data_IF_028408362069
#
_entry.id   IF_028408362069
#
_cell.length_a   1.000
_cell.length_b   1.000
_cell.length_c   1.000
_cell.angle_alpha   90.00
_cell.angle_beta   90.00
_cell.angle_gamma   90.00
#
_symmetry.space_group_name_H-M   'P 1'
#
loop_
_entity.id
_entity.type
_entity.pdbx_description
1 polymer ?
#
# COMPACT_ATOMS: atom_id res chain seq x y z
N UNK A 1 -0.82 26.92 14.41
CA UNK A 1 -0.92 26.31 13.13
C UNK A 1 0.24 25.84 12.18
N UNK A 2 0.03 24.86 11.86
CA UNK A 2 1.29 24.31 10.66
C UNK A 2 0.93 24.08 9.44
N UNK A 3 1.22 25.09 9.01
CA UNK A 3 1.14 25.50 6.99
C UNK A 3 0.75 24.19 6.25
N UNK A 4 -0.48 24.10 5.71
CA UNK A 4 -0.46 23.08 5.15
C UNK A 4 0.80 23.04 4.04
N UNK A 5 1.78 23.63 3.60
CA UNK A 5 3.04 23.52 2.90
C UNK A 5 3.55 22.32 3.79
N UNK A 6 3.50 22.92 5.05
CA UNK A 6 5.20 21.96 5.66
C UNK A 6 4.65 20.30 6.11
N UNK A 7 3.26 20.04 6.50
CA UNK A 7 2.21 19.00 6.04
C UNK A 7 2.83 18.15 4.89
N UNK A 8 1.98 18.42 3.75
CA UNK A 8 2.47 18.39 2.59
C UNK A 8 3.98 17.74 2.43
N UNK A 9 4.92 18.52 2.96
CA UNK A 9 6.38 18.69 2.67
C UNK A 9 7.03 17.51 3.35
N UNK A 10 6.69 17.07 4.37
CA UNK A 10 6.69 15.95 5.31
C UNK A 10 6.26 14.81 5.26
N UNK A 11 5.17 14.45 4.60
CA UNK A 11 4.02 13.86 4.29
C UNK A 11 4.61 12.91 3.21
N UNK A 12 5.46 13.69 1.93
CA UNK A 12 6.12 13.58 0.34
C UNK A 12 7.42 12.72 1.20
N UNK A 13 7.92 13.24 2.01
CA UNK A 13 9.05 12.92 2.80
C UNK A 13 9.01 11.13 3.28
N UNK A 14 7.27 11.07 4.20
CA UNK A 14 7.52 9.65 4.68
C UNK A 14 7.35 9.24 3.64
N UNK A 15 6.64 9.41 2.40
CA UNK A 15 6.36 8.25 1.23
C UNK A 15 7.61 8.13 0.24
N UNK A 16 8.61 8.70 0.03
CA UNK A 16 9.85 8.47 -0.11
C UNK A 16 10.87 7.64 1.03
N UNK A 17 10.20 7.23 2.11
CA UNK A 17 11.03 6.60 2.97
C UNK A 17 10.99 4.98 2.62
N UNK A 18 12.83 4.37 2.20
CA UNK A 18 12.62 3.37 2.00
C UNK A 18 12.24 2.25 2.63
N UNK A 19 12.04 2.55 3.62
CA UNK A 19 11.46 1.22 4.86
C UNK A 19 9.78 1.28 4.94
N UNK A 20 9.17 2.43 4.31
CA UNK A 20 7.99 2.52 4.54
C UNK A 20 7.13 1.40 3.58
N UNK A 21 7.60 0.68 2.37
CA UNK A 21 6.97 -0.38 2.14
C UNK A 21 6.82 -2.16 2.51
N UNK A 22 8.28 -1.81 3.09
CA UNK A 22 8.51 -3.08 4.67
C UNK A 22 7.27 -3.07 5.75
N UNK A 23 7.35 -2.10 6.38
CA UNK A 23 6.05 -1.58 7.02
C UNK A 23 4.59 -1.75 6.94
N UNK A 24 4.67 -1.04 5.48
CA UNK A 24 3.14 -1.39 4.94
C UNK A 24 2.65 -2.62 5.21
N UNK A 25 3.39 -3.76 3.94
CA UNK A 25 3.24 -5.02 3.65
C UNK A 25 3.16 -5.95 4.80
N UNK A 26 4.24 -5.46 6.09
CA UNK A 26 3.93 -6.24 7.30
C UNK A 26 2.96 -6.03 7.97
N UNK A 27 2.27 -4.69 8.38
CA UNK A 27 1.23 -4.22 8.42
C UNK A 27 0.01 -4.85 7.94
N UNK A 28 -0.19 -4.80 6.64
CA UNK A 28 -1.26 -5.90 6.10
C UNK A 28 -1.06 -6.99 6.18
N UNK A 29 0.11 -7.90 6.59
CA UNK A 29 -0.06 -9.22 6.84
C UNK A 29 -0.40 -9.81 8.09
N UNK A 30 -0.07 -8.53 8.71
CA UNK A 30 -0.61 -8.73 10.48
C UNK A 30 -2.25 -8.87 10.65
N UNK A 31 -2.60 -7.55 10.32
CA UNK A 31 -4.23 -7.24 10.54
C UNK A 31 -5.32 -8.74 9.40
N UNK A 32 -4.41 -9.30 8.31
CA UNK A 32 -5.28 -9.96 7.48
C UNK A 32 -4.61 -11.45 8.73
N UNK A 33 -3.69 -11.73 9.01
CA UNK A 33 -3.77 -13.12 10.23
C UNK A 33 -5.08 -13.17 10.96
N UNK A 34 -5.17 -11.59 11.72
CA UNK A 34 -5.77 -11.22 12.84
C UNK A 34 -7.68 -11.47 11.97
N UNK A 35 -7.69 -10.69 10.62
CA UNK A 35 -8.86 -11.47 10.03
C UNK A 35 -9.01 -12.92 9.84
N UNK A 36 -7.98 -13.65 9.16
CA UNK A 36 -7.94 -15.21 9.35
C UNK A 36 -8.27 -15.66 10.73
N UNK A 37 -7.59 -15.43 12.22
CA UNK A 37 -8.22 -15.75 13.54
C UNK A 37 -9.61 -15.66 13.56
N UNK A 38 -10.38 -14.24 13.42
CA UNK A 38 -11.77 -14.26 13.57
C UNK A 38 -12.65 -14.65 12.96
N UNK A 39 -12.21 -15.09 11.26
CA UNK A 39 -13.07 -15.79 10.25
C UNK A 39 -13.34 -17.20 11.05
N UNK A 40 -12.00 -18.06 11.30
CA UNK A 40 -11.79 -19.30 11.55
C UNK A 40 -12.72 -19.72 13.37
N UNK A 41 -12.40 -18.64 14.09
CA UNK A 41 -12.94 -18.53 15.30
C UNK A 41 -14.57 -18.91 15.21
N UNK A 42 -14.90 -18.38 14.13
CA UNK A 42 -16.49 -18.10 13.63
C UNK A 42 -17.04 -19.36 12.91
N UNK A 43 -16.29 -19.37 12.28
CA UNK A 43 -16.19 -20.95 11.86
C UNK A 43 -15.99 -22.13 12.22
N UNK A 44 -15.64 -22.24 13.76
CA UNK A 44 -15.23 -23.12 14.68
C UNK A 44 -16.32 -22.87 15.41
N UNK A 45 -16.62 -21.83 15.93
CA UNK A 45 -17.44 -22.02 17.09
C UNK A 45 -18.88 -21.72 16.94
N UNK A 46 -19.19 -21.78 15.88
CA UNK A 46 -20.56 -21.79 14.88
C UNK A 46 -21.04 -22.97 14.48
N UNK A 47 -22.48 -23.40 14.72
CA UNK A 47 -23.07 -24.75 14.58
C UNK A 47 -24.41 -23.93 14.67
N UNK A 48 -25.02 -25.10 14.05
CA UNK A 48 -26.31 -25.15 13.29
C UNK A 48 -27.24 -27.03 13.13
N UNK A 49 -28.46 -26.84 13.68
CA UNK A 49 -28.86 -27.93 13.00
C UNK A 49 -29.12 -27.76 11.28
N UNK A 50 -29.13 -29.17 10.90
CA UNK A 50 -28.68 -29.33 9.70
C UNK A 50 -30.28 -28.71 8.69
N UNK A 51 -31.51 -28.76 9.28
CA UNK A 51 -32.67 -27.67 9.24
C UNK A 51 -32.35 -26.63 8.31
N UNK A 52 -31.38 -25.46 9.06
CA UNK A 52 -31.39 -24.13 8.75
C UNK A 52 -30.22 -24.30 7.46
N UNK A 53 -30.13 -24.57 6.57
CA UNK A 53 -28.87 -24.39 5.16
C UNK A 53 -28.66 -22.67 5.36
N UNK A 54 -29.47 -22.13 5.25
CA UNK A 54 -29.10 -20.46 4.95
C UNK A 54 -28.20 -19.88 6.15
N UNK A 55 -28.23 -20.30 7.65
CA UNK A 55 -26.77 -20.21 8.15
C UNK A 55 -25.65 -21.20 8.08
N UNK A 56 -26.25 -22.65 7.76
CA UNK A 56 -24.81 -23.23 7.38
C UNK A 56 -23.87 -23.38 6.41
N UNK A 57 -24.58 -22.17 5.45
CA UNK A 57 -23.79 -21.78 4.26
C UNK A 57 -22.45 -21.02 4.60
N UNK A 58 -21.65 -21.78 4.70
CA UNK A 58 -20.37 -21.54 4.78
C UNK A 58 -19.51 -21.16 3.71
N UNK A 59 -19.97 -21.00 2.59
CA UNK A 59 -19.45 -20.21 0.90
C UNK A 59 -18.63 -19.14 1.80
N UNK A 60 -19.29 -18.22 2.25
CA UNK A 60 -19.62 -16.70 2.21
C UNK A 60 -17.92 -16.22 3.44
N UNK A 61 -18.04 -17.16 4.79
CA UNK A 61 -16.83 -17.31 5.67
C UNK A 61 -15.73 -17.69 5.10
N UNK A 62 -15.96 -18.96 3.76
CA UNK A 62 -14.79 -19.69 3.46
C UNK A 62 -14.30 -18.85 2.52
N UNK A 63 -14.93 -17.71 1.58
CA UNK A 63 -14.33 -16.44 0.71
C UNK A 63 -13.74 -15.57 1.12
N UNK A 64 -14.43 -15.19 2.70
CA UNK A 64 -13.46 -14.55 3.42
C UNK A 64 -12.33 -14.89 3.80
N UNK A 65 -12.00 -16.16 4.45
CA UNK A 65 -10.98 -17.17 4.94
C UNK A 65 -9.58 -16.92 3.90
N UNK A 66 -10.23 -17.52 2.77
CA UNK A 66 -9.41 -17.43 1.32
C UNK A 66 -9.26 -16.25 0.97
N UNK A 67 -10.02 -15.20 0.97
CA UNK A 67 -9.27 -13.77 0.81
C UNK A 67 -8.32 -13.49 1.48
N UNK A 68 -8.71 -13.53 2.90
CA UNK A 68 -7.41 -12.88 4.15
C UNK A 68 -6.07 -13.84 3.79
N UNK A 69 -5.95 -14.98 3.53
CA UNK A 69 -4.48 -16.31 3.46
C UNK A 69 -4.03 -15.24 1.71
N UNK A 70 -4.91 -15.15 1.03
CA UNK A 70 -4.06 -14.69 -0.11
C UNK A 70 -3.43 -13.09 0.41
N UNK A 71 -3.93 -12.23 0.53
CA UNK A 71 -3.37 -11.08 1.15
C UNK A 71 -2.19 -11.51 2.41
N UNK A 72 -2.18 -12.50 3.22
CA UNK A 72 -1.28 -12.48 4.08
C UNK A 72 0.18 -13.02 3.35
N UNK A 73 0.12 -14.10 2.46
CA UNK A 73 1.18 -14.89 1.23
C UNK A 73 1.38 -13.25 0.52
N UNK A 74 0.82 -12.85 -0.04
CA UNK A 74 1.02 -11.91 -1.01
C UNK A 74 2.01 -11.00 -0.12
N UNK A 75 1.51 -10.06 0.74
CA UNK A 75 2.28 -9.25 2.02
C UNK A 75 3.03 -9.44 2.68
N UNK A 76 3.57 -10.83 2.80
CA UNK A 76 4.36 -11.21 3.23
C UNK A 76 5.91 -11.44 2.61
N UNK A 77 5.56 -11.85 1.39
CA UNK A 77 6.23 -12.23 -0.04
C UNK A 77 6.84 -10.42 -0.16
N UNK A 78 5.61 -9.79 -0.41
CA UNK A 78 5.94 -8.19 -0.58
C UNK A 78 7.14 -7.88 0.73
N UNK A 79 6.91 -8.02 1.66
CA UNK A 79 7.71 -7.45 2.75
C UNK A 79 8.86 -8.24 2.43
N UNK A 80 9.23 -9.35 2.36
CA UNK A 80 10.21 -9.85 2.45
C UNK A 80 11.04 -9.60 0.87
N UNK A 81 10.79 -9.48 -0.12
CA UNK A 81 11.09 -8.79 -1.29
C UNK A 81 11.36 -7.40 -0.81
N UNK A 82 10.94 -6.41 -0.55
CA UNK A 82 11.09 -5.29 -0.02
C UNK A 82 12.29 -4.84 0.97
N UNK A 83 12.40 -5.89 2.09
CA UNK A 83 13.60 -6.09 2.96
C UNK A 83 15.04 -6.19 2.51
N UNK A 84 14.64 -7.65 1.52
CA UNK A 84 15.83 -8.23 1.11
C UNK A 84 16.56 -8.27 -0.28
N UNK A 85 15.46 -7.64 -1.11
CA UNK A 85 15.44 -7.74 -2.57
C UNK A 85 15.02 -6.56 -3.06
N UNK A 86 15.70 -5.39 -2.59
CA UNK A 86 15.24 -4.14 -2.96
C UNK A 86 15.41 -3.96 -4.07
N UNK A 87 16.55 -4.02 -4.73
CA UNK A 87 16.44 -3.78 -6.81
C UNK A 87 15.74 -4.41 -7.07
N UNK A 88 15.46 -5.78 -7.04
CA UNK A 88 14.25 -6.55 -7.48
C UNK A 88 12.87 -6.29 -7.88
N UNK A 89 12.35 -5.59 -6.20
CA UNK A 89 11.01 -5.10 -5.83
C UNK A 89 10.77 -4.18 -6.61
N UNK A 90 11.62 -3.39 -6.89
CA UNK A 90 11.78 -1.73 -7.07
C UNK A 90 11.56 -2.28 -8.69
N UNK A 91 12.18 -2.89 -9.37
CA UNK A 91 12.15 -3.32 -10.90
C UNK A 91 10.88 -4.02 -11.42
N UNK A 92 10.18 -4.45 -10.29
CA UNK A 92 8.77 -5.60 -10.53
C UNK A 92 8.02 -4.51 -9.78
N UNK A 93 7.69 -3.65 -9.70
CA UNK A 93 7.22 -2.43 -8.51
C UNK A 93 5.63 -2.54 -9.11
N UNK A 94 5.34 -2.68 -10.60
CA UNK A 94 4.23 -2.52 -10.90
C UNK A 94 3.30 -3.84 -10.73
N UNK A 95 4.15 -4.99 -11.28
CA UNK A 95 3.39 -5.95 -10.60
C UNK A 95 2.46 -6.09 -9.17
N UNK A 96 3.61 -5.99 -8.30
CA UNK A 96 3.16 -5.70 -7.01
C UNK A 96 2.17 -4.74 -6.51
N UNK A 97 2.09 -3.57 -7.41
CA UNK A 97 1.10 -2.77 -7.14
C UNK A 97 -0.32 -3.74 -7.98
N UNK A 98 0.02 -4.31 -9.39
CA UNK A 98 -1.64 -5.30 -9.56
C UNK A 98 -1.78 -6.10 -8.94
N UNK A 99 -0.76 -7.11 -8.13
CA UNK A 99 -1.28 -7.71 -7.09
C UNK A 99 -2.10 -7.05 -5.38
N UNK A 100 -1.67 -6.17 -5.20
CA UNK A 100 -2.40 -5.90 -4.41
C UNK A 100 -3.80 -4.65 -4.51
N UNK A 101 -3.52 -4.66 -5.91
CA UNK A 101 -5.14 -3.88 -6.54
C UNK A 101 -5.90 -5.00 -6.32
N UNK A 102 -5.61 -6.50 -6.85
CA UNK A 102 -6.49 -7.71 -6.86
C UNK A 102 -6.75 -8.10 -5.25
N UNK A 103 -5.80 -8.13 -4.34
CA UNK A 103 -6.09 -8.46 -2.95
C UNK A 103 -7.25 -7.24 -2.39
N UNK A 104 -7.33 -6.22 -2.64
CA UNK A 104 -8.14 -4.90 -2.59
C UNK A 104 -9.44 -5.15 -2.85
N UNK A 105 -9.43 -5.52 -4.50
CA UNK A 105 -10.94 -5.91 -4.64
C UNK A 105 -11.54 -7.42 -4.05
N UNK A 106 -10.15 -8.58 -3.91
CA UNK A 106 -10.80 -9.44 -3.42
C UNK A 106 -11.06 -9.35 -2.04
N UNK A 107 -10.86 -8.24 -1.05
CA UNK A 107 -10.88 -8.42 0.23
C UNK A 107 -12.34 -7.67 0.05
N UNK A 108 -12.13 -6.48 -0.42
CA UNK A 108 -13.58 -5.57 -0.82
C UNK A 108 -14.99 -6.88 -1.19
N UNK A 109 -14.87 -7.60 -2.24
CA UNK A 109 -15.88 -8.22 -2.79
C UNK A 109 -16.12 -9.47 -1.37
N UNK A 110 -15.12 -9.88 -0.68
CA UNK A 110 -15.28 -10.93 0.42
C UNK A 110 -16.01 -10.49 1.58
N UNK A 111 -15.72 -8.91 1.97
CA UNK A 111 -16.33 -8.41 2.84
C UNK A 111 -17.72 -7.68 2.69
N UNK A 112 -18.03 -7.18 1.51
CA UNK A 112 -19.52 -6.94 1.12
C UNK A 112 -20.40 -8.52 1.43
N UNK A 113 -20.08 -9.69 0.62
CA UNK A 113 -20.62 -11.01 0.89
C UNK A 113 -20.82 -11.43 2.34
N UNK A 114 -19.93 -10.71 3.08
CA UNK A 114 -19.66 -11.07 4.65
C UNK A 114 -21.04 -10.33 5.58
N UNK A 115 -21.08 -9.06 4.22
CA UNK A 115 -21.68 -8.18 5.09
C UNK A 115 -23.41 -8.25 4.83
N UNK A 116 -23.24 -8.92 3.67
CA UNK A 116 -24.80 -9.23 3.26
C UNK A 116 -25.18 -10.79 3.07
N UNK A 117 -24.32 -11.18 3.96
CA UNK A 117 -24.81 -12.94 4.48
C UNK A 117 -26.10 -12.90 5.30
N UNK A 118 -26.48 -13.94 4.97
CA UNK A 118 -27.88 -14.35 6.28
C UNK A 118 -27.26 -14.17 7.70
N UNK A 119 -26.22 -14.86 7.89
CA UNK A 119 -25.41 -14.61 9.61
C UNK A 119 -25.28 -13.02 9.66
N UNK A 120 -25.19 -12.41 9.05
CA UNK A 120 -24.48 -11.11 9.55
C UNK A 120 -25.85 -10.32 9.57
N UNK A 121 -27.00 -10.25 8.44
CA UNK A 121 -28.16 -9.59 8.25
C UNK A 121 -29.13 -9.64 9.37
N UNK A 122 -29.43 -11.33 9.47
CA UNK A 122 -30.62 -11.57 10.31
C UNK A 122 -29.98 -12.08 11.65
N UNK A 123 -29.20 -12.60 11.91
CA UNK A 123 -29.06 -13.52 13.32
C UNK A 123 -27.93 -12.35 13.63
N UNK A 124 -26.64 -11.69 13.66
CA UNK A 124 -26.09 -10.63 14.10
C UNK A 124 -26.77 -9.28 14.02
N UNK A 125 -27.57 -8.44 12.81
CA UNK A 125 -28.33 -7.62 12.88
C UNK A 125 -29.00 -7.26 13.63
N UNK A 126 -28.83 -6.62 14.60
CA UNK A 126 -29.58 -5.73 16.06
C UNK A 126 -31.02 -6.26 16.33
N UNK A 127 -30.75 -6.33 17.90
CA UNK A 127 -31.90 -6.58 18.57
C UNK A 127 -33.24 -6.11 18.74
N UNK A 128 -33.85 -5.78 17.58
CA UNK A 128 -35.10 -5.47 17.34
C UNK A 128 -36.44 -5.80 16.84
N UNK A 129 -35.81 -7.30 15.91
CA UNK A 129 -36.84 -7.84 15.61
C UNK A 129 -36.81 -9.11 16.26
N UNK A 130 -38.17 -9.57 16.95
CA UNK A 130 -38.50 -10.60 17.80
C UNK A 130 -38.71 -11.79 16.39
N UNK A 131 -38.47 -12.10 16.04
CA UNK A 131 -38.41 -12.91 14.45
C UNK A 131 -37.41 -13.89 14.89
N UNK A 132 -36.04 -13.76 15.50
CA UNK A 132 -35.04 -14.84 15.44
C UNK A 132 -34.84 -15.48 16.97
N UNK A 133 -35.49 -15.84 17.64
CA UNK A 133 -35.56 -16.26 19.14
C UNK A 133 -35.39 -17.98 18.74
N UNK A 134 -36.09 -18.71 17.64
CA UNK A 134 -36.07 -19.90 17.46
C UNK A 134 -34.73 -20.22 16.69
N UNK A 135 -33.94 -19.41 15.97
CA UNK A 135 -32.79 -20.11 15.24
C UNK A 135 -31.90 -19.45 16.29
N UNK A 136 -31.78 -18.46 16.77
CA UNK A 136 -30.45 -18.81 17.88
C UNK A 136 -31.11 -20.15 18.89
N UNK A 137 -32.05 -20.24 19.31
CA UNK A 137 -32.10 -21.87 19.96
C UNK A 137 -31.33 -22.87 19.09
N UNK A 138 -31.92 -22.81 17.75
CA UNK A 138 -31.08 -24.12 16.78
C UNK A 138 -29.91 -24.32 16.21
N UNK A 139 -29.15 -22.25 16.15
CA UNK A 139 -27.66 -22.39 16.18
C UNK A 139 -26.86 -21.55 17.24
N UNK A 140 -25.88 -21.98 17.74
CA UNK A 140 -24.68 -21.33 18.23
C UNK A 140 -23.86 -20.47 17.37
N UNK A 141 -24.01 -19.24 16.79
CA UNK A 141 -23.22 -18.46 16.16
C UNK A 141 -22.66 -17.20 16.77
N UNK A 142 -21.48 -17.20 16.09
CA UNK A 142 -20.57 -16.21 17.04
C UNK A 142 -20.74 -14.97 16.65
N UNK A 143 -21.70 -14.17 16.87
CA UNK A 143 -21.38 -12.78 16.32
C UNK A 143 -20.08 -11.34 16.33
N UNK A 144 -19.51 -12.01 17.47
CA UNK A 144 -18.64 -11.16 18.00
C UNK A 144 -17.45 -11.04 17.25
N UNK A 145 -17.19 -12.74 16.67
CA UNK A 145 -15.98 -12.99 15.80
C UNK A 145 -16.78 -12.75 14.67
N UNK A 146 -17.82 -12.74 13.88
CA UNK A 146 -18.47 -12.20 12.65
C UNK A 146 -17.60 -10.93 12.50
N UNK A 147 -18.35 -10.37 13.63
CA UNK A 147 -18.89 -8.23 13.44
C UNK A 147 -16.49 -8.37 13.82
N UNK A 148 -15.92 -8.85 14.29
CA UNK A 148 -14.01 -8.61 14.36
C UNK A 148 -14.23 -8.89 13.32
N UNK A 149 -14.35 -10.08 12.50
CA UNK A 149 -13.90 -10.16 11.18
C UNK A 149 -13.56 -9.07 9.98
N UNK A 150 -15.06 -8.63 9.83
CA UNK A 150 -15.54 -7.80 9.32
C UNK A 150 -15.06 -6.19 8.91
N UNK A 151 -14.40 -6.13 10.59
CA UNK A 151 -13.75 -4.69 11.44
C UNK A 151 -11.93 -4.59 10.66
N UNK A 152 -11.82 -6.29 10.97
CA UNK A 152 -10.45 -6.37 9.95
C UNK A 152 -10.36 -6.36 8.99
N UNK A 153 -11.14 -6.68 8.17
CA UNK A 153 -11.32 -6.92 6.45
C UNK A 153 -11.20 -5.24 6.29
N UNK A 154 -12.02 -4.06 7.07
CA UNK A 154 -11.80 -3.02 6.79
C UNK A 154 -10.53 -2.04 6.83
N UNK A 155 -9.89 -2.87 7.82
CA UNK A 155 -8.28 -2.48 8.39
C UNK A 155 -7.24 -2.58 7.07
N UNK A 156 -7.36 -4.20 6.89
CA UNK A 156 -6.99 -4.79 5.62
C UNK A 156 -6.73 -4.05 4.23
N UNK A 157 -7.91 -3.63 4.02
CA UNK A 157 -8.41 -3.06 2.94
C UNK A 157 -7.96 -1.91 2.86
N UNK A 158 -8.13 -0.83 3.93
CA UNK A 158 -7.17 0.41 4.16
C UNK A 158 -5.78 0.50 4.09
N UNK A 159 -4.99 -0.15 4.44
CA UNK A 159 -4.16 -0.88 4.10
C UNK A 159 -3.24 -0.90 2.70
N UNK A 160 -3.73 -1.62 2.10
CA UNK A 160 -3.56 -1.97 0.96
C UNK A 160 -3.72 -0.74 -0.28
N UNK A 161 -5.26 -0.23 0.24
CA UNK A 161 -5.62 0.65 -0.54
C UNK A 161 -3.86 2.29 -0.22
N UNK A 162 -3.85 2.61 1.21
CA UNK A 162 -2.49 3.19 1.56
C UNK A 162 -1.05 2.48 0.72
N UNK A 163 -1.32 1.39 0.74
CA UNK A 163 0.43 0.57 0.01
C UNK A 163 0.19 1.22 -1.33
N UNK A 164 -0.95 0.81 -2.52
CA UNK A 164 -1.37 1.64 -3.53
C UNK A 164 -0.82 2.72 -4.03
N UNK A 165 -1.43 3.93 -2.79
CA UNK A 165 -1.09 5.01 -3.24
C UNK A 165 0.55 5.49 -2.98
N UNK A 166 0.59 4.80 -1.95
CA UNK A 166 2.40 5.34 -1.72
C UNK A 166 3.15 4.57 -2.78
N UNK A 167 2.88 3.31 -3.08
CA UNK A 167 3.62 2.72 -4.17
C UNK A 167 3.36 3.22 -5.29
N UNK A 168 2.19 3.93 -6.02
CA UNK A 168 2.28 4.45 -7.40
C UNK A 168 2.75 5.95 -7.23
N UNK A 169 2.89 6.39 -5.70
CA UNK A 169 3.61 8.24 -6.34
C UNK A 169 5.36 7.86 -5.87
N UNK A 170 6.28 6.61 -5.67
CA UNK A 170 7.19 6.24 -5.45
C UNK A 170 7.71 5.80 -6.63
N UNK A 171 6.97 5.33 -7.36
CA UNK A 171 7.11 4.92 -8.94
C UNK A 171 6.87 5.87 -9.92
N UNK A 172 6.39 6.67 -9.59
CA UNK A 172 6.15 7.93 -10.40
C UNK A 172 7.17 8.55 -10.02
N UNK A 173 7.47 9.37 -8.72
CA UNK A 173 8.89 9.92 -8.26
C UNK A 173 10.21 9.66 -8.63
N UNK A 174 9.99 8.28 -7.91
CA UNK A 174 11.75 7.67 -8.02
C UNK A 174 12.70 8.06 -9.44
N UNK A 175 12.11 8.09 -10.83
CA UNK A 175 12.92 8.58 -11.67
C UNK A 175 13.17 10.19 -12.04
N UNK A 176 12.54 11.01 -11.55
CA UNK A 176 12.28 12.09 -11.33
C UNK A 176 13.93 12.83 -10.23
N UNK A 177 13.93 12.48 -9.35
CA UNK A 177 14.47 12.37 -8.16
C UNK A 177 16.19 12.21 -8.79
N UNK A 178 15.77 10.99 -9.55
CA UNK A 178 17.28 10.85 -10.34
C UNK A 178 17.50 11.50 -11.00
N UNK A 179 17.15 11.98 -11.79
CA UNK A 179 17.31 12.96 -12.65
C UNK A 179 17.75 14.22 -12.05
N UNK A 180 16.96 14.92 -11.05
CA UNK A 180 17.37 16.26 -10.22
C UNK A 180 18.71 15.51 -9.40
N UNK A 181 19.44 14.61 -8.56
CA UNK A 181 20.58 13.88 -8.47
C UNK A 181 21.31 13.87 -9.08
N UNK A 182 21.30 13.75 -10.56
CA UNK A 182 21.96 13.68 -11.81
C UNK A 182 22.71 14.90 -12.35
N UNK A 183 21.36 15.76 -12.32
CA UNK A 183 21.88 17.01 -12.93
C UNK A 183 22.19 18.03 -11.11
N UNK A 184 22.75 17.18 -10.35
CA UNK A 184 22.67 17.94 -9.39
C UNK A 184 24.34 17.33 -8.50
N UNK A 185 24.79 16.35 -9.22
CA UNK A 185 25.82 15.86 -9.08
C UNK A 185 26.87 16.43 -9.43
N UNK A 186 27.81 17.36 -8.45
CA UNK A 186 29.10 17.97 -8.38
C UNK A 186 30.70 16.69 -9.01
N UNK A 187 30.15 16.00 -9.06
CA UNK A 187 31.31 15.19 -9.57
C UNK A 187 32.02 15.49 -11.33
N UNK A 188 31.50 16.48 -12.00
CA UNK A 188 31.79 17.29 -13.50
C UNK A 188 31.85 18.61 -13.04
N UNK A 189 32.38 19.28 -12.41
CA UNK A 189 32.56 20.77 -11.83
C UNK A 189 33.64 21.31 -10.73
N UNK A 190 34.70 20.18 -11.04
CA UNK A 190 35.80 20.17 -10.57
C UNK A 190 37.16 20.11 -11.14
N UNK A 191 37.33 20.12 -12.58
CA UNK A 191 37.80 20.99 -13.11
C UNK A 191 37.81 21.81 -14.26
N UNK A 192 36.95 22.98 -14.26
CA UNK A 192 37.10 24.35 -15.19
C UNK A 192 37.01 25.11 -14.00
N UNK A 193 38.15 25.73 -13.01
CA UNK A 193 37.77 26.52 -12.41
C UNK A 193 39.33 26.59 -11.88
N UNK A 194 40.41 26.48 -12.86
CA UNK A 194 41.64 27.18 -12.59
C UNK A 194 41.36 28.46 -12.78
N UNK A 195 41.31 28.98 -11.36
CA UNK A 195 41.71 30.58 -10.81
C UNK A 195 42.70 30.73 -11.53
N UNK A 196 43.20 31.97 -12.60
CA UNK A 196 43.92 32.59 -13.09
C UNK A 196 44.84 32.71 -11.90
N UNK A 197 46.03 32.66 -11.79
CA UNK A 197 46.69 33.24 -11.04
C UNK A 197 46.85 34.74 -11.90
N UNK A 198 46.55 35.85 -10.94
CA UNK A 198 46.60 36.61 -10.86
C UNK A 198 47.87 36.68 -10.16
N UNK A 199 48.71 37.01 -11.18
CA UNK A 199 50.68 37.60 -11.05
C UNK A 199 49.87 39.14 -10.91
N UNK A 200 50.12 39.74 -10.11
CA UNK A 200 50.01 41.43 -9.96
C UNK A 200 50.74 42.46 -10.73
N UNK A 201 49.99 43.54 -11.50
CA UNK A 201 50.40 44.43 -11.75
C UNK A 201 50.27 45.22 -13.41
N UNK A 202 49.54 46.29 -13.14
CA UNK A 202 48.68 47.25 -14.49
C UNK A 202 48.07 47.23 -15.07
N UNK A 203 47.14 48.49 -14.61
CA UNK A 203 45.91 49.07 -14.99
C UNK A 203 45.47 49.18 -16.98
N UNK A 204 44.25 48.89 -17.77
CA UNK A 204 43.56 49.68 -18.06
C UNK A 204 42.30 49.55 -18.55
N UNK A 205 40.96 50.08 -18.20
CA UNK A 205 40.07 49.77 -18.67
C UNK A 205 39.38 48.64 -20.06
N UNK A 206 38.02 48.05 -19.35
CA UNK A 206 37.52 46.73 -20.00
C UNK A 206 36.91 46.87 -21.29
N UNK A 207 36.97 46.37 -22.64
CA UNK A 207 36.58 46.74 -23.53
C UNK A 207 35.37 45.34 -23.27
N UNK A 208 34.42 45.55 -23.43
CA UNK A 208 33.59 44.82 -24.65
C UNK A 208 33.37 43.51 -24.92
N UNK A 209 32.17 42.93 -25.41
CA UNK A 209 31.01 42.12 -26.59
C UNK A 209 31.47 40.53 -25.73
N UNK A 210 30.20 40.21 -25.69
CA UNK A 210 28.88 40.01 -26.13
C UNK A 210 29.18 39.16 -27.45
N UNK A 211 28.36 37.66 -27.67
CA UNK A 211 27.72 37.20 -29.05
C UNK A 211 27.51 35.59 -28.28
N UNK A 212 26.23 35.91 -28.32
CA UNK A 212 24.65 34.49 -28.49
C UNK A 212 24.95 33.51 -29.52
N UNK A 213 24.44 32.73 -29.77
CA UNK A 213 25.14 31.21 -30.40
C UNK A 213 24.32 30.71 -30.96
N UNK A 214 24.56 29.51 -32.19
CA UNK A 214 24.19 28.59 -32.53
C UNK A 214 24.88 27.36 -33.39
N UNK A 215 23.91 26.13 -33.03
CA UNK A 215 23.48 24.80 -34.02
C UNK A 215 24.49 24.01 -33.63
N UNK A 216 23.72 22.90 -34.08
CA UNK A 216 24.10 20.96 -33.34
C UNK A 216 25.08 20.74 -35.07
N UNK A 217 25.06 19.38 -34.83
CA UNK A 217 25.37 18.27 -34.41
C UNK A 217 26.37 17.08 -35.51
N UNK A 218 27.22 16.28 -35.07
CA UNK A 218 27.96 15.34 -35.64
C UNK A 218 28.04 14.31 -35.09
N UNK A 219 27.43 12.71 -35.88
CA UNK A 219 27.76 11.82 -35.53
C UNK A 219 29.15 11.07 -34.80
N UNK A 220 28.79 9.27 -34.28
CA UNK A 220 29.35 8.30 -34.91
C UNK A 220 30.95 8.25 -34.41
N UNK A 221 31.34 7.49 -33.72
CA UNK A 221 32.43 6.19 -33.98
C UNK A 221 31.91 5.24 -32.93
#
# INVERSE_FOLDING_TARGET
MFAASTIAARLRAIALCPCLPVGLHGLTSMLALLATSCVGRYMQSTSCSAYVQEISDMDVPELSLTAALIVVVLSTGGAFAAAYRTALYVAHRPIVLALNLASLVFTLAANASLANSYASNHVCGSSKHEVDLEVRVLCSVNCDALRASSTMAVFVAMTLFVSLVVGTYQHSTAPRLLAVESAGTPTTKFELMETPRMTDDVDESASIALAVPLDAPTKAV
#
